data_IF_209161562167
#
_entry.id   IF_209161562167
#
_cell.length_a   1.000
_cell.length_b   1.000
_cell.length_c   1.000
_cell.angle_alpha   90.00
_cell.angle_beta   90.00
_cell.angle_gamma   90.00
#
_symmetry.space_group_name_H-M   'P 1'
#
loop_
_entity.id
_entity.type
_entity.pdbx_description
1 polymer ?
#
# COMPACT_ATOMS: atom_id res chain seq x y z
N UNK A 1 3.78 26.86 2.36
CA UNK A 1 4.47 25.44 1.64
C UNK A 1 3.78 24.24 1.81
N UNK A 2 3.65 24.08 0.76
CA UNK A 2 3.08 22.34 0.89
C UNK A 2 4.51 21.44 0.37
N UNK A 3 4.53 20.42 0.56
CA UNK A 3 5.52 18.82 0.27
C UNK A 3 4.86 18.12 -0.35
N UNK A 4 5.74 17.36 -0.94
CA UNK A 4 5.12 15.71 -1.78
C UNK A 4 5.14 14.66 -0.67
N UNK A 5 4.07 14.13 -0.72
CA UNK A 5 3.60 13.17 -0.06
C UNK A 5 3.64 11.90 -1.26
N UNK A 6 4.41 10.56 -0.74
CA UNK A 6 4.55 9.53 -1.33
C UNK A 6 3.06 8.58 -0.93
N UNK A 7 2.43 8.04 -1.73
CA UNK A 7 1.04 7.56 -1.92
C UNK A 7 1.02 6.39 -2.16
N UNK A 8 1.99 5.50 -2.75
CA UNK A 8 2.24 4.50 -3.34
C UNK A 8 3.52 3.54 -3.19
N UNK A 9 3.97 2.18 -3.40
CA UNK A 9 4.29 1.24 -3.05
C UNK A 9 6.03 1.95 -4.20
N UNK A 10 5.60 2.12 -5.16
CA UNK A 10 6.38 2.35 -6.38
C UNK A 10 6.83 3.80 -6.70
N UNK A 11 7.95 3.90 -7.18
CA UNK A 11 8.83 5.43 -7.34
C UNK A 11 8.01 6.12 -8.29
N UNK A 12 7.74 7.78 -7.95
CA UNK A 12 7.22 8.09 -8.43
C UNK A 12 5.63 8.37 -8.25
N UNK A 13 5.21 7.53 -7.35
CA UNK A 13 2.96 7.73 -6.94
C UNK A 13 3.44 8.87 -5.78
N UNK A 14 3.48 10.08 -6.09
CA UNK A 14 2.91 11.40 -5.47
C UNK A 14 2.19 11.59 -5.35
N UNK A 15 1.75 12.46 -4.22
CA UNK A 15 0.62 13.65 -4.62
C UNK A 15 1.49 15.06 -4.17
N UNK A 16 1.75 15.84 -5.01
CA UNK A 16 2.13 16.98 -4.46
C UNK A 16 0.99 18.19 -4.15
N UNK A 17 1.02 19.12 -2.33
CA UNK A 17 0.64 19.75 -1.86
C UNK A 17 1.06 20.71 -2.39
N UNK A 18 0.64 22.20 -2.38
CA UNK A 18 0.76 23.67 -2.61
C UNK A 18 0.30 24.39 -1.82
N UNK A 19 0.40 24.77 -0.40
CA UNK A 19 -0.30 25.50 0.14
C UNK A 19 0.23 26.75 0.20
N UNK A 20 -1.06 27.47 -0.25
CA UNK A 20 -0.75 29.46 -0.98
C UNK A 20 -0.09 29.68 0.41
N UNK A 21 0.56 30.92 0.68
CA UNK A 21 0.62 31.99 1.90
C UNK A 21 -0.80 32.36 2.38
N UNK A 22 -0.98 32.27 3.67
CA UNK A 22 -2.47 33.33 3.68
C UNK A 22 -2.36 34.13 4.86
N UNK A 23 -0.97 34.80 4.66
CA UNK A 23 -0.57 35.99 5.65
C UNK A 23 -1.62 37.12 5.25
N UNK A 24 -1.87 38.18 5.96
CA UNK A 24 -2.12 39.44 5.70
C UNK A 24 -1.52 40.35 4.54
N UNK A 25 -0.39 39.99 4.52
CA UNK A 25 1.00 40.35 3.21
C UNK A 25 0.43 39.66 1.96
N UNK A 26 0.53 38.51 2.24
CA UNK A 26 0.09 37.63 0.95
C UNK A 26 -1.72 37.62 0.43
N UNK A 27 -2.18 38.34 1.30
CA UNK A 27 -3.91 38.56 1.27
C UNK A 27 -3.73 39.78 0.76
N UNK A 28 -3.01 41.05 0.41
CA UNK A 28 -3.10 41.59 0.14
C UNK A 28 -3.89 43.35 1.06
N UNK A 29 -4.32 42.53 2.49
CA UNK A 29 -5.02 43.19 3.60
C UNK A 29 -4.60 43.82 5.00
N UNK A 30 -3.14 44.17 4.25
CA UNK A 30 -2.06 45.12 5.29
C UNK A 30 -2.41 45.74 6.23
N UNK A 31 -3.03 46.90 5.15
CA UNK A 31 -2.82 48.20 5.67
C UNK A 31 -4.06 48.44 5.69
N UNK A 32 -4.95 48.46 5.81
CA UNK A 32 -6.80 48.37 5.74
C UNK A 32 -6.79 49.36 5.96
N UNK A 33 -7.42 50.33 5.60
CA UNK A 33 -8.13 51.39 6.76
C UNK A 33 -9.51 51.05 6.56
N UNK A 34 -10.33 52.11 7.37
CA UNK A 34 -11.86 51.27 7.22
C UNK A 34 -12.47 52.77 8.37
N UNK A 35 -11.61 53.13 8.18
CA UNK A 35 -11.68 55.07 9.31
C UNK A 35 -11.92 56.65 8.72
N UNK A 36 -11.50 56.05 7.42
CA UNK A 36 -11.22 56.90 6.60
C UNK A 36 -12.79 57.00 5.79
N UNK A 37 -12.87 57.95 4.25
CA UNK A 37 -13.78 58.16 3.23
C UNK A 37 -14.39 56.87 2.78
N UNK A 38 -15.30 57.38 2.25
CA UNK A 38 -16.62 55.83 1.73
C UNK A 38 -15.50 55.13 0.38
N UNK A 39 -14.95 55.77 -0.31
CA UNK A 39 -13.97 55.59 -1.59
C UNK A 39 -13.06 54.51 -0.49
N UNK A 40 -12.39 54.71 0.68
CA UNK A 40 -11.67 53.79 0.91
C UNK A 40 -11.82 52.54 2.12
N UNK A 41 -13.28 53.09 2.20
CA UNK A 41 -14.03 51.43 2.78
C UNK A 41 -14.82 51.16 2.07
N UNK A 42 -15.37 50.98 0.60
CA UNK A 42 -15.72 50.31 -0.73
C UNK A 42 -14.21 49.27 -1.06
N UNK A 43 -13.03 50.41 -1.17
CA UNK A 43 -11.95 49.49 -1.41
C UNK A 43 -11.58 48.75 -0.08
N UNK A 44 -11.41 48.88 0.82
CA UNK A 44 -11.65 48.06 2.23
C UNK A 44 -12.48 46.54 1.97
N UNK A 45 -13.85 47.01 1.96
CA UNK A 45 -14.67 45.39 1.61
C UNK A 45 -14.21 44.90 0.76
N UNK A 46 -13.98 45.11 -0.64
CA UNK A 46 -13.48 44.72 -1.68
C UNK A 46 -11.89 44.10 -1.74
N UNK A 47 -11.57 44.55 -0.95
CA UNK A 47 -10.00 43.54 -0.59
C UNK A 47 -9.84 42.33 0.47
N UNK A 48 -10.97 42.72 1.53
CA UNK A 48 -11.26 41.39 2.44
C UNK A 48 -11.92 40.72 1.48
N UNK A 49 -13.44 40.85 0.59
CA UNK A 49 -13.81 39.42 -0.30
C UNK A 49 -13.00 38.55 -0.67
N UNK A 50 -12.20 39.46 -1.49
CA UNK A 50 -10.75 38.77 -2.24
C UNK A 50 -10.56 37.68 -1.27
N UNK A 51 -9.48 38.44 -0.32
CA UNK A 51 -9.01 38.09 0.87
C UNK A 51 -9.60 36.29 1.36
N UNK A 52 -11.25 36.38 1.52
CA UNK A 52 -12.02 35.46 1.75
C UNK A 52 -11.98 34.34 1.12
N UNK A 53 -12.39 35.04 -0.29
CA UNK A 53 -12.30 33.95 -1.69
C UNK A 53 -11.21 33.25 -1.25
N UNK A 54 -10.07 33.82 -1.27
CA UNK A 54 -8.73 33.25 -1.57
C UNK A 54 -8.45 32.28 -0.58
N UNK A 55 -8.74 32.13 0.61
CA UNK A 55 -8.79 31.48 1.48
C UNK A 55 -9.77 30.29 1.74
N UNK A 56 -11.11 30.62 0.95
CA UNK A 56 -11.78 29.62 0.95
C UNK A 56 -12.05 28.77 -0.36
N UNK A 57 -11.20 29.21 -1.15
CA UNK A 57 -10.71 28.67 -2.43
C UNK A 57 -9.34 27.49 -2.21
N UNK A 58 -8.61 28.34 -0.98
CA UNK A 58 -7.41 26.98 -0.30
C UNK A 58 -7.93 25.88 0.14
N UNK A 59 -8.99 26.30 1.68
CA UNK A 59 -9.56 25.41 1.86
C UNK A 59 -10.51 24.47 1.03
N UNK A 60 -10.99 24.70 -0.29
CA UNK A 60 -11.65 23.28 -0.72
C UNK A 60 -10.25 22.78 -1.67
N UNK A 61 -9.86 23.73 -2.14
CA UNK A 61 -8.43 22.49 -2.89
C UNK A 61 -7.93 21.39 -1.66
N UNK A 62 -7.88 21.79 -0.30
CA UNK A 62 -7.43 20.90 0.70
C UNK A 62 -8.10 20.22 1.01
N UNK A 63 -9.75 20.37 1.11
CA UNK A 63 -10.03 19.35 0.89
C UNK A 63 -10.82 18.40 0.12
N UNK A 64 -10.59 18.42 -0.97
CA UNK A 64 -10.38 17.56 -2.60
C UNK A 64 -8.71 17.11 -2.36
N UNK A 65 -8.32 17.11 -2.04
CA UNK A 65 -6.76 16.81 -1.77
C UNK A 65 -7.24 15.54 -0.83
N UNK A 66 -7.91 16.10 0.39
CA UNK A 66 -8.14 14.87 1.44
C UNK A 66 -8.78 13.53 1.23
N UNK A 67 -9.95 13.73 0.10
CA UNK A 67 -11.07 13.21 -0.18
C UNK A 67 -10.11 12.28 -1.03
N UNK A 68 -9.12 12.62 -2.17
CA UNK A 68 -8.28 12.02 -2.65
C UNK A 68 -7.19 10.84 -2.16
N UNK A 69 -6.96 11.79 -0.69
CA UNK A 69 -6.13 10.85 -0.01
C UNK A 69 -6.82 9.15 0.81
N UNK A 70 -8.31 9.60 1.35
CA UNK A 70 -9.01 9.00 1.48
C UNK A 70 -9.38 7.40 0.71
N UNK A 71 -9.85 8.30 -0.51
CA UNK A 71 -9.74 7.00 -1.58
C UNK A 71 -8.54 6.75 -2.31
N UNK A 72 -7.25 6.83 -1.94
CA UNK A 72 -6.19 6.04 -2.04
C UNK A 72 -6.13 5.39 -1.01
N UNK A 73 -6.43 5.84 0.49
CA UNK A 73 -5.64 4.70 1.25
C UNK A 73 -6.85 3.51 0.80
N UNK A 74 -7.92 4.00 0.85
CA UNK A 74 -9.26 2.68 0.75
C UNK A 74 -8.61 1.62 -0.67
N UNK A 75 -8.20 2.13 -1.53
CA UNK A 75 -7.94 1.58 -2.54
C UNK A 75 -6.67 0.82 -2.14
N UNK A 76 -5.59 1.13 -1.42
CA UNK A 76 -4.29 0.39 -1.41
C UNK A 76 -4.48 -0.33 -0.28
N UNK A 77 -5.70 -0.01 0.92
CA UNK A 77 -5.69 -1.27 1.78
C UNK A 77 -6.23 -2.94 0.83
N UNK A 78 -7.70 -2.20 -0.53
CA UNK A 78 -7.79 -3.38 -0.57
C UNK A 78 -6.46 -4.11 -1.52
N UNK A 79 -6.04 -3.41 -2.28
CA UNK A 79 -4.42 -3.93 -2.87
C UNK A 79 -3.60 -4.58 -2.53
N UNK A 80 -3.06 -3.77 -1.06
CA UNK A 80 -2.81 -5.04 0.06
C UNK A 80 -3.51 -6.40 0.46
N UNK A 81 -4.49 -6.16 0.80
CA UNK A 81 -5.21 -7.21 1.13
C UNK A 81 -4.85 -8.61 -0.26
N UNK A 82 -5.49 -8.21 -1.73
CA UNK A 82 -5.31 -9.20 -2.82
C UNK A 82 -4.18 -9.32 -2.58
N UNK A 83 -3.09 -8.63 -2.80
CA UNK A 83 -1.27 -9.24 -3.01
C UNK A 83 -1.13 -10.21 -1.62
N UNK A 84 -1.79 -9.66 -0.53
CA UNK A 84 -1.18 -10.59 0.86
C UNK A 84 -2.10 -11.62 0.93
N UNK A 85 -3.22 -12.14 0.12
CA UNK A 85 -4.00 -13.44 -0.43
C UNK A 85 -3.17 -14.10 -1.29
N UNK A 86 -2.86 -13.62 -2.60
CA UNK A 86 -2.28 -13.97 -3.70
C UNK A 86 -0.75 -14.22 -2.94
N UNK A 87 -0.39 -13.88 -2.45
CA UNK A 87 1.21 -14.23 -1.88
C UNK A 87 0.81 -15.61 -0.54
N UNK A 88 -0.17 -15.23 -0.09
CA UNK A 88 -0.24 -16.53 0.55
C UNK A 88 -0.57 -17.65 0.02
N UNK A 89 -1.45 -17.66 -0.91
CA UNK A 89 -2.27 -18.99 -1.84
C UNK A 89 -0.81 -19.10 -2.46
N UNK A 90 0.06 -18.60 -3.14
CA UNK A 90 1.63 -19.05 -3.50
C UNK A 90 2.36 -19.95 -2.62
N UNK A 91 2.88 -19.20 -1.54
CA UNK A 91 3.58 -19.99 -0.76
C UNK A 91 2.96 -21.03 0.20
N UNK A 92 1.56 -21.23 0.20
CA UNK A 92 0.76 -22.41 0.78
C UNK A 92 0.55 -23.35 -0.40
N UNK A 93 0.61 -23.67 -1.57
CA UNK A 93 0.41 -23.90 -2.79
C UNK A 93 2.05 -24.26 -2.86
N UNK A 94 3.23 -23.98 -2.59
CA UNK A 94 4.17 -24.24 -3.05
C UNK A 94 4.90 -25.09 -1.53
N UNK A 95 4.65 -24.37 -0.29
CA UNK A 95 4.39 -25.46 0.78
C UNK A 95 4.18 -27.33 0.20
N UNK A 96 3.12 -27.29 -0.01
CA UNK A 96 2.21 -27.82 -0.43
C UNK A 96 3.16 -29.26 -0.94
N UNK A 97 3.24 -28.59 -2.77
CA UNK A 97 4.06 -29.71 -3.38
C UNK A 97 5.09 -29.74 -2.68
N UNK A 98 6.07 -29.26 -2.25
CA UNK A 98 7.08 -29.47 -1.33
C UNK A 98 7.27 -31.02 -0.29
N UNK A 99 6.13 -30.36 0.83
CA UNK A 99 5.79 -31.92 1.03
C UNK A 99 5.03 -32.95 0.58
N UNK A 100 4.48 -32.73 -0.30
CA UNK A 100 4.57 -34.16 -1.04
C UNK A 100 5.84 -35.21 -1.85
N UNK A 101 6.16 -34.21 -2.27
CA UNK A 101 7.69 -34.20 -2.91
C UNK A 101 8.75 -35.05 -1.31
N UNK A 102 8.64 -34.41 -0.61
CA UNK A 102 9.22 -34.57 0.97
C UNK A 102 8.55 -36.04 1.23
N UNK A 103 7.05 -36.28 1.46
CA UNK A 103 6.72 -37.68 1.57
C UNK A 103 6.86 -38.62 0.68
N UNK A 104 6.85 -38.12 -0.67
CA UNK A 104 7.40 -39.10 -1.49
C UNK A 104 8.71 -39.96 -1.55
N UNK A 105 9.36 -39.12 -1.10
CA UNK A 105 10.77 -39.57 -0.76
C UNK A 105 11.14 -40.35 0.00
N UNK A 106 10.09 -40.20 1.57
CA UNK A 106 10.33 -40.49 2.85
C UNK A 106 9.64 -42.02 2.26
N UNK A 107 8.47 -42.53 1.47
CA UNK A 107 7.95 -43.52 1.34
C UNK A 107 8.60 -44.20 0.57
N UNK A 108 9.59 -43.82 -0.38
CA UNK A 108 10.63 -44.38 -1.22
C UNK A 108 11.47 -45.05 -0.59
N UNK A 109 12.21 -43.97 0.64
CA UNK A 109 13.29 -44.52 1.20
C UNK A 109 12.84 -45.75 1.98
N UNK A 110 11.79 -45.74 2.50
CA UNK A 110 10.86 -46.42 3.66
C UNK A 110 10.58 -48.46 2.83
N UNK A 111 10.35 -48.04 1.80
CA UNK A 111 10.12 -49.21 0.55
C UNK A 111 11.52 -49.70 0.23
N UNK A 112 12.70 -48.49 -0.26
CA UNK A 112 13.59 -48.79 -0.77
C UNK A 112 14.39 -49.80 0.45
N UNK A 113 14.13 -49.14 2.08
CA UNK A 113 14.92 -50.67 2.70
C UNK A 113 13.91 -51.79 2.76
N UNK A 114 12.83 -51.68 2.98
CA UNK A 114 11.73 -53.08 3.11
C UNK A 114 12.39 -53.56 1.44
N UNK A 115 12.04 -53.21 0.61
CA UNK A 115 12.58 -54.32 -0.30
C UNK A 115 13.79 -54.44 -0.70
N UNK A 116 15.04 -53.51 -0.01
CA UNK A 116 16.64 -54.25 0.40
C UNK A 116 16.22 -55.68 1.73
N UNK A 117 15.39 -55.32 2.47
CA UNK A 117 14.89 -56.68 3.30
C UNK A 117 14.92 -57.54 2.64
N UNK A 118 13.72 -57.79 1.72
CA UNK A 118 13.19 -58.79 1.16
C UNK A 118 14.19 -59.41 0.38
N UNK A 119 14.50 -58.63 -0.67
CA UNK A 119 15.55 -59.07 -1.63
C UNK A 119 17.07 -59.74 -1.16
N UNK A 120 17.52 -59.59 0.38
CA UNK A 120 17.92 -60.04 1.00
C UNK A 120 17.60 -62.09 1.76
N UNK A 121 16.24 -61.84 1.88
CA UNK A 121 16.05 -62.91 2.39
C UNK A 121 15.16 -63.78 1.40
N UNK A 122 15.06 -63.45 0.23
CA UNK A 122 14.60 -64.92 -1.01
C UNK A 122 15.51 -65.61 -1.34
N UNK A 123 16.71 -65.48 -1.53
CA UNK A 123 18.33 -66.16 -1.88
C UNK A 123 18.14 -67.01 -0.67
N UNK A 124 18.30 -66.76 0.19
CA UNK A 124 18.22 -67.97 1.93
C UNK A 124 16.60 -68.67 1.85
N UNK A 125 15.90 -68.70 1.28
CA UNK A 125 15.16 -69.68 0.63
C UNK A 125 14.80 -70.47 -0.51
N UNK A 126 15.49 -69.90 -1.62
CA UNK A 126 15.92 -70.75 -2.65
C UNK A 126 17.05 -71.79 -2.28
N UNK A 127 18.08 -71.47 -1.38
CA UNK A 127 18.95 -72.36 -0.95
C UNK A 127 18.67 -73.44 0.11
N UNK A 128 17.39 -73.56 0.38
CA UNK A 128 16.96 -74.23 1.37
C UNK A 128 15.72 -75.13 -0.01
N UNK A 129 15.50 -74.99 -0.59
CA UNK A 129 14.76 -75.77 -1.34
C UNK A 129 15.72 -76.61 -2.17
N UNK A 130 17.28 -76.18 -2.64
CA UNK A 130 18.15 -77.06 -3.03
C UNK A 130 18.59 -77.92 -2.23
N UNK A 131 18.72 -78.46 -0.86
CA UNK A 131 18.67 -78.87 0.20
C UNK A 131 18.28 -80.68 0.32
#
# INVERSE_FOLDING_TARGET
>A
SGGLFQVGANANETVQLNITAVTLSALGITSLDVTTDDTTRAAAITALDGAITTVSTTRGNLGALQNRFESLITNLGVSTENIQAAESRIRDTDMAQEMVSFTRNQVLQQAGTAMLAQANQIPQSILSLLR
#
